data_IF_924852806868
#
_entry.id   IF_924852806868
#
_cell.length_a   1.000
_cell.length_b   1.000
_cell.length_c   1.000
_cell.angle_alpha   90.00
_cell.angle_beta   90.00
_cell.angle_gamma   90.00
#
_symmetry.space_group_name_H-M   'P 1'
#
loop_
_entity.id
_entity.type
_entity.pdbx_description
1 polymer ?
#
# COMPACT_ATOMS: atom_id res chain seq x y z
N UNK A 1 -8.03 -1.87 -8.08
CA UNK A 1 -8.46 -1.01 -7.20
C UNK A 1 -8.38 0.18 -8.07
N UNK A 2 -9.51 1.18 -7.26
CA UNK A 2 -9.08 2.67 -7.39
C UNK A 2 -8.55 3.51 -6.22
N UNK A 3 -8.20 4.58 -6.58
CA UNK A 3 -7.98 5.52 -5.69
C UNK A 3 -6.71 6.82 -5.71
N UNK A 4 -5.87 7.35 -5.12
CA UNK A 4 -5.44 8.67 -5.13
C UNK A 4 -4.08 8.22 -5.06
N UNK A 5 -3.20 8.75 -6.22
CA UNK A 5 -1.85 8.41 -6.07
C UNK A 5 -0.88 9.84 -5.54
N UNK A 6 0.35 9.12 -5.79
CA UNK A 6 1.53 9.90 -5.22
C UNK A 6 2.69 9.56 -5.29
N UNK A 7 3.71 10.18 -6.39
CA UNK A 7 5.19 9.45 -6.30
C UNK A 7 6.29 10.32 -5.33
N UNK A 8 6.76 9.12 -4.40
CA UNK A 8 7.30 9.54 -2.96
C UNK A 8 8.77 8.18 -3.11
N UNK A 9 9.54 8.31 -2.29
CA UNK A 9 10.38 7.84 -1.75
C UNK A 9 11.02 6.98 -0.09
N UNK A 10 11.50 6.08 -0.03
CA UNK A 10 11.64 6.03 1.38
C UNK A 10 12.39 6.88 2.15
N UNK A 11 12.98 8.08 1.52
CA UNK A 11 14.22 8.45 2.13
C UNK A 11 13.61 9.72 2.61
N UNK A 12 12.34 10.15 1.66
CA UNK A 12 11.50 11.27 2.03
C UNK A 12 10.54 11.13 2.87
N UNK A 13 10.03 9.69 2.87
CA UNK A 13 9.00 9.09 4.13
C UNK A 13 9.89 9.14 5.23
N UNK A 14 11.00 9.08 5.43
CA UNK A 14 11.39 8.67 6.48
C UNK A 14 11.95 10.06 7.13
N UNK A 15 12.12 11.01 6.44
CA UNK A 15 12.41 12.53 6.66
C UNK A 15 11.44 13.09 7.85
N UNK A 16 10.16 12.93 7.87
CA UNK A 16 8.86 13.52 8.48
C UNK A 16 8.26 14.42 7.89
N UNK A 17 8.70 14.55 6.38
CA UNK A 17 7.89 15.27 5.46
C UNK A 17 7.43 14.35 4.68
N UNK A 18 6.94 13.37 4.55
CA UNK A 18 6.39 12.27 4.17
C UNK A 18 5.05 12.52 3.09
N UNK A 19 4.50 11.84 1.90
CA UNK A 19 3.88 12.04 1.07
C UNK A 19 2.26 11.50 1.79
N UNK A 20 2.94 9.95 2.37
CA UNK A 20 2.28 9.16 3.02
C UNK A 20 1.06 10.09 3.87
N UNK A 21 1.46 10.17 4.65
CA UNK A 21 0.70 10.78 5.93
C UNK A 21 -0.66 11.32 4.95
N UNK A 22 -0.07 12.48 4.70
CA UNK A 22 -0.57 13.37 3.54
C UNK A 22 -1.83 13.08 2.57
N UNK A 23 -1.29 11.56 2.39
CA UNK A 23 -2.39 10.93 1.29
C UNK A 23 -4.15 10.73 2.31
N UNK A 24 -3.29 10.10 3.73
CA UNK A 24 -4.13 9.64 4.45
C UNK A 24 -5.28 10.43 5.23
N UNK A 25 -4.47 11.80 5.62
CA UNK A 25 -5.56 13.33 5.48
C UNK A 25 -6.29 13.03 4.70
N UNK A 26 -5.98 12.92 3.25
CA UNK A 26 -6.70 13.35 2.50
C UNK A 26 -7.72 12.05 2.34
N UNK A 27 -7.82 11.09 2.58
CA UNK A 27 -8.39 9.83 2.49
C UNK A 27 -9.91 10.26 2.59
N UNK A 28 -9.50 10.79 4.04
CA UNK A 28 -10.62 11.03 5.00
C UNK A 28 -11.16 12.71 4.77
N UNK A 29 -10.66 13.82 4.60
CA UNK A 29 -11.04 14.80 4.45
C UNK A 29 -11.78 14.80 3.23
N UNK A 30 -11.80 14.59 2.53
CA UNK A 30 -11.95 14.60 1.18
C UNK A 30 -13.00 13.28 0.84
N UNK A 31 -13.53 12.57 1.73
CA UNK A 31 -14.38 11.22 2.03
C UNK A 31 -13.91 10.69 0.47
N UNK A 32 -12.74 10.50 0.51
CA UNK A 32 -12.33 9.49 -1.15
C UNK A 32 -12.92 8.30 -1.73
N UNK A 33 -13.36 7.49 -0.17
CA UNK A 33 -13.51 5.91 -0.25
C UNK A 33 -15.18 6.16 -0.23
N UNK A 34 -16.11 6.65 -0.21
CA UNK A 34 -17.51 7.57 -0.72
C UNK A 34 -17.48 7.54 -2.08
N UNK A 35 -16.48 8.19 -2.77
CA UNK A 35 -16.33 8.79 -4.43
C UNK A 35 -16.04 7.54 -4.49
N UNK A 36 -15.26 6.36 -4.15
CA UNK A 36 -14.71 5.16 -5.36
C UNK A 36 -15.92 4.12 -5.88
N UNK A 37 -16.54 4.02 -6.91
CA UNK A 37 -17.56 3.45 -7.28
C UNK A 37 -17.66 1.79 -7.01
N UNK A 38 -18.38 0.85 -7.26
CA UNK A 38 -18.27 -0.52 -7.10
C UNK A 38 -17.49 -1.13 -6.43
N UNK A 39 -17.23 -0.50 -4.92
CA UNK A 39 -16.42 -1.13 -3.94
C UNK A 39 -16.69 -2.65 -3.62
N UNK A 40 -15.90 -3.37 -3.30
CA UNK A 40 -16.52 -4.73 -3.64
C UNK A 40 -15.97 -5.33 -2.27
N UNK A 41 -15.79 -4.24 -1.03
CA UNK A 41 -15.65 -4.79 0.39
C UNK A 41 -15.07 -3.38 1.22
N UNK A 42 -15.17 -3.54 2.37
CA UNK A 42 -14.75 -2.15 3.27
C UNK A 42 -13.14 -2.26 3.83
N UNK A 43 -12.76 -3.12 2.84
CA UNK A 43 -11.03 -3.06 2.94
C UNK A 43 -10.27 -1.33 2.39
N UNK A 44 -9.43 -0.61 3.20
CA UNK A 44 -8.44 0.13 2.64
C UNK A 44 -7.50 -0.79 1.85
N UNK A 45 -6.76 -0.49 0.64
CA UNK A 45 -6.06 -1.25 -0.06
C UNK A 45 -5.05 -0.06 -0.35
N UNK A 46 -3.62 -0.14 -0.22
CA UNK A 46 -2.53 0.38 -0.81
C UNK A 46 -1.84 -0.22 -1.80
N UNK A 47 -1.53 -0.10 -2.87
CA UNK A 47 -0.41 -0.10 -3.42
C UNK A 47 0.77 0.56 -3.96
N UNK A 48 2.02 -0.47 -3.91
CA UNK A 48 2.93 0.74 -4.47
C UNK A 48 3.77 -0.46 -5.54
N UNK A 49 3.67 1.15 -6.55
CA UNK A 49 3.77 0.12 -7.70
C UNK A 49 4.87 1.31 -8.73
N UNK A 50 5.17 1.19 -9.56
CA UNK A 50 6.03 1.86 -10.78
C UNK A 50 7.65 2.32 -9.92
N UNK A 51 8.27 0.94 -9.44
CA UNK A 51 9.28 1.45 -9.10
C UNK A 51 10.46 1.49 -9.71
N UNK A 52 10.89 2.73 -9.66
CA UNK A 52 12.53 3.11 -10.38
C UNK A 52 13.26 2.58 -10.56
N UNK A 53 13.22 1.95 -9.54
CA UNK A 53 14.54 0.90 -9.00
C UNK A 53 14.62 -0.51 -8.43
N UNK A 54 15.08 0.00 -7.13
CA UNK A 54 14.73 -1.17 -6.44
C UNK A 54 14.10 -0.65 -4.75
N UNK A 55 14.52 -0.65 -3.72
CA UNK A 55 14.08 -0.58 -2.20
C UNK A 55 14.96 1.21 -2.09
N UNK A 56 15.60 2.07 -2.68
CA UNK A 56 16.09 3.29 -2.44
C UNK A 56 15.35 4.15 -3.32
N UNK A 57 14.68 3.69 -4.32
CA UNK A 57 14.28 4.37 -5.66
C UNK A 57 13.09 5.13 -5.72
N UNK A 58 12.45 6.07 -6.57
CA UNK A 58 11.09 6.44 -6.20
C UNK A 58 10.05 5.21 -6.19
N UNK A 59 8.76 5.36 -5.91
CA UNK A 59 7.59 4.66 -6.55
C UNK A 59 6.35 5.53 -6.42
N UNK A 60 5.16 4.56 -6.74
CA UNK A 60 4.17 5.47 -6.50
C UNK A 60 3.04 4.71 -5.51
N UNK A 61 2.83 5.69 -4.86
CA UNK A 61 1.78 5.12 -3.81
C UNK A 61 0.32 5.16 -4.15
N UNK A 62 -0.38 4.35 -3.80
CA UNK A 62 -1.68 4.10 -4.31
C UNK A 62 -2.90 3.81 -3.40
N UNK A 63 -3.92 4.81 -2.77
CA UNK A 63 -4.14 4.34 -1.38
C UNK A 63 -5.84 4.84 -1.98
N UNK A 64 -6.76 3.58 -1.97
CA UNK A 64 -8.21 3.73 -2.38
C UNK A 64 -8.78 2.38 -1.78
N UNK A 65 -9.64 1.74 -2.22
CA UNK A 65 -10.24 0.77 -2.66
C UNK A 65 -10.39 -0.67 -3.39
N UNK A 66 -10.80 -2.00 -3.01
CA UNK A 66 -10.79 -2.68 -4.24
C UNK A 66 -12.14 -2.38 -4.79
N UNK A 67 -12.64 -2.60 -6.11
CA UNK A 67 -12.90 -2.51 -7.24
C UNK A 67 -13.95 -3.46 -8.20
N UNK A 68 -14.70 -3.86 -8.38
CA UNK A 68 -15.49 -4.66 -9.54
C UNK A 68 -14.25 -4.71 -10.80
N UNK A 69 -13.77 -5.83 -11.73
CA UNK A 69 -13.04 -5.40 -12.83
C UNK A 69 -13.82 -4.40 -13.83
N UNK A 70 -13.45 -3.48 -14.39
CA UNK A 70 -14.01 -2.67 -15.51
C UNK A 70 -14.66 -1.68 -14.42
N UNK A 71 -14.50 -1.43 -13.51
CA UNK A 71 -14.60 -0.19 -13.07
C UNK A 71 -14.04 1.45 -13.32
N UNK A 72 -14.41 1.97 -14.04
CA UNK A 72 -13.84 3.57 -14.09
C UNK A 72 -13.57 4.21 -12.84
N UNK A 73 -12.23 5.09 -13.24
CA UNK A 73 -12.03 6.34 -11.87
C UNK A 73 -12.57 7.12 -12.15
N UNK A 74 -12.85 7.75 -11.01
CA UNK A 74 -14.02 9.11 -10.90
C UNK A 74 -12.54 10.48 -11.21
N UNK A 75 -12.56 11.52 -11.77
CA UNK A 75 -12.17 12.42 -11.45
C UNK A 75 -11.26 12.84 -10.36
N UNK A 76 -10.06 12.74 -11.03
CA UNK A 76 -8.51 12.63 -9.98
C UNK A 76 -8.02 11.37 -8.70
N UNK A 77 -8.92 9.93 -9.57
CA UNK A 77 -8.45 9.18 -9.09
C UNK A 77 -7.70 8.01 -10.24
N UNK A 78 -7.39 7.28 -9.99
CA UNK A 78 -6.75 6.30 -11.13
C UNK A 78 -7.09 5.01 -10.50
N UNK A 79 -7.10 4.19 -11.33
CA UNK A 79 -7.58 2.64 -11.71
C UNK A 79 -5.94 1.68 -11.68
N UNK A 80 -5.72 0.67 -10.70
CA UNK A 80 -4.43 0.02 -11.03
C UNK A 80 -4.83 -1.68 -10.74
N UNK A 81 -4.24 -2.02 -11.68
CA UNK A 81 -4.80 -3.64 -11.53
C UNK A 81 -3.39 -4.41 -10.74
N UNK A 82 -3.50 -5.23 -9.90
CA UNK A 82 -2.39 -5.77 -9.76
C UNK A 82 -2.25 -6.73 -9.94
N UNK A 83 -1.09 -7.48 -10.71
CA UNK A 83 -0.74 -8.18 -11.56
C UNK A 83 -0.50 -9.57 -10.53
N UNK A 84 -1.35 -11.02 -11.11
CA UNK A 84 -0.99 -11.96 -10.38
C UNK A 84 0.15 -12.40 -10.73
N UNK A 85 0.30 -13.60 -9.74
CA UNK A 85 2.09 -14.05 -9.22
C UNK A 85 2.25 -14.25 -8.00
N UNK A 86 3.28 -14.73 -7.63
CA UNK A 86 3.85 -14.97 -6.26
C UNK A 86 4.39 -13.85 -5.30
N UNK A 87 3.78 -13.90 -4.35
CA UNK A 87 3.75 -13.00 -3.41
C UNK A 87 3.86 -13.61 -1.80
N UNK A 88 4.97 -12.90 -0.76
CA UNK A 88 5.05 -13.43 0.22
C UNK A 88 4.38 -12.50 1.13
N UNK A 89 3.51 -13.21 2.39
CA UNK A 89 2.46 -12.20 2.76
C UNK A 89 2.86 -12.34 4.26
N UNK A 90 3.11 -10.74 4.83
CA UNK A 90 3.33 -10.79 5.79
C UNK A 90 2.56 -9.49 6.54
N UNK A 91 2.15 -10.52 7.97
CA UNK A 91 0.79 -9.55 8.63
C UNK A 91 1.63 -8.96 10.07
N UNK A 92 1.11 -7.57 10.49
CA UNK A 92 1.84 -6.53 11.57
C UNK A 92 1.29 -7.38 12.60
N UNK A 93 1.39 -6.44 13.75
CA UNK A 93 1.20 -6.66 14.82
C UNK A 93 -0.06 -5.86 14.93
N UNK A 94 -1.21 -6.39 16.12
CA UNK A 94 -2.32 -5.27 15.94
C UNK A 94 -1.31 -3.61 17.06
N UNK A 95 -2.16 -2.75 16.37
CA UNK A 95 -1.89 -1.54 16.98
C UNK A 95 -1.69 -0.66 16.58
N UNK A 96 -1.19 0.72 17.21
CA UNK A 96 -1.52 2.19 16.24
C UNK A 96 -0.95 2.10 14.57
N UNK A 97 -1.39 2.60 14.10
CA UNK A 97 -0.74 2.49 12.65
C UNK A 97 0.35 3.39 12.10
N UNK A 98 0.75 4.27 12.99
CA UNK A 98 2.07 4.89 12.77
C UNK A 98 3.02 4.22 13.35
N UNK A 99 2.84 3.04 13.96
CA UNK A 99 4.01 2.16 14.91
C UNK A 99 4.04 0.94 13.66
N UNK A 100 3.11 0.29 13.77
CA UNK A 100 3.01 -1.08 13.26
C UNK A 100 3.20 -1.30 11.67
N UNK A 101 3.06 -0.16 11.13
CA UNK A 101 3.10 0.12 9.68
C UNK A 101 4.71 -0.22 9.34
N UNK A 102 5.71 0.74 9.29
CA UNK A 102 7.08 0.72 9.69
C UNK A 102 7.77 -0.39 10.04
N UNK A 103 7.09 -1.28 11.15
CA UNK A 103 7.81 -1.99 12.16
C UNK A 103 7.72 -3.10 10.98
N UNK A 104 6.32 -3.09 10.28
CA UNK A 104 6.19 -4.33 9.31
C UNK A 104 7.37 -4.37 8.29
N UNK A 105 7.63 -3.28 7.75
CA UNK A 105 8.33 -2.94 6.52
C UNK A 105 9.68 -3.05 6.61
N UNK A 106 10.01 -2.93 8.17
CA UNK A 106 11.31 -3.60 9.21
C UNK A 106 11.72 -4.69 8.46
N UNK A 107 10.52 -6.01 9.18
CA UNK A 107 10.66 -7.09 8.93
C UNK A 107 10.77 -7.21 7.53
N UNK A 108 10.09 -7.14 6.77
CA UNK A 108 10.24 -7.08 5.15
C UNK A 108 11.71 -7.28 4.65
N UNK A 109 11.77 -6.02 4.90
CA UNK A 109 13.46 -5.60 4.34
C UNK A 109 14.70 -6.55 5.15
N UNK A 110 14.44 -6.99 6.38
CA UNK A 110 15.50 -8.03 7.12
C UNK A 110 14.82 -9.00 6.35
N UNK A 111 13.38 -9.84 5.68
CA UNK A 111 13.79 -11.11 5.39
C UNK A 111 13.73 -11.26 4.00
N UNK A 112 14.15 -9.91 3.15
CA UNK A 112 14.62 -10.15 1.84
C UNK A 112 15.88 -9.88 1.65
N UNK A 113 16.96 -9.22 2.61
CA UNK A 113 18.59 -9.26 2.70
C UNK A 113 18.69 -11.24 3.40
N UNK A 114 18.31 -11.97 3.68
CA UNK A 114 18.46 -13.26 4.05
C UNK A 114 18.76 -14.14 2.49
N UNK A 115 20.06 -14.74 3.03
CA UNK A 115 20.09 -15.78 1.72
C UNK A 115 19.64 -17.18 1.86
N UNK A 116 18.88 -17.41 0.71
CA UNK A 116 17.80 -18.47 0.42
C UNK A 116 16.65 -18.10 0.32
N UNK A 117 16.07 -16.69 0.82
CA UNK A 117 14.98 -16.25 0.52
C UNK A 117 14.33 -15.75 -0.50
N UNK A 118 13.15 -15.55 -1.08
CA UNK A 118 12.68 -15.28 -2.73
C UNK A 118 13.38 -14.09 -2.81
N UNK A 119 13.35 -13.67 -4.17
CA UNK A 119 14.58 -12.38 -4.27
C UNK A 119 12.61 -11.51 -5.06
N UNK A 120 12.72 -9.90 -4.24
CA UNK A 120 11.86 -9.07 -4.93
C UNK A 120 11.90 -8.88 -5.69
N UNK A 121 10.21 -8.76 -6.64
CA UNK A 121 10.42 -8.07 -8.14
C UNK A 121 10.58 -6.75 -8.39
N UNK A 122 9.67 -5.98 -7.30
CA UNK A 122 9.78 -4.34 -7.30
C UNK A 122 8.70 -4.13 -8.95
N UNK A 123 7.55 -5.07 -8.58
CA UNK A 123 6.56 -4.68 -9.75
C UNK A 123 5.41 -4.18 -9.20
N UNK A 124 4.76 -5.16 -8.26
CA UNK A 124 3.68 -4.12 -7.36
C UNK A 124 3.84 -5.03 -6.00
N UNK A 125 3.66 -4.26 -4.52
CA UNK A 125 3.33 -4.64 -3.63
C UNK A 125 1.98 -3.93 -2.99
N UNK A 126 1.51 -4.98 -2.20
CA UNK A 126 -0.24 -3.79 -1.78
C UNK A 126 -0.42 -4.35 0.18
N UNK A 127 -0.75 -3.76 0.72
CA UNK A 127 -1.24 -3.53 2.05
C UNK A 127 -2.49 -3.62 1.63
N UNK A 128 -4.01 -4.62 2.75
CA UNK A 128 -4.86 -4.29 2.81
C UNK A 128 -5.31 -3.94 4.74
N UNK A 129 -5.85 -3.28 4.37
CA UNK A 129 -6.55 -2.65 6.35
C UNK A 129 -8.02 -3.11 5.71
N UNK A 130 -8.02 -3.89 7.06
CA UNK A 130 -9.82 -4.83 7.36
C UNK A 130 -10.86 -3.86 7.63
N UNK A 131 -9.84 -3.30 8.99
CA UNK A 131 -10.99 -2.27 9.46
C UNK A 131 -10.66 -0.83 10.19
N UNK A 132 -10.97 0.15 10.07
CA UNK A 132 -10.15 1.01 10.31
C UNK A 132 -11.38 2.49 11.49
N UNK A 133 -12.23 1.64 11.87
CA UNK A 133 -13.12 2.01 12.69
C UNK A 133 -12.19 2.35 13.78
N UNK A 134 -10.71 2.31 14.31
CA UNK A 134 -10.32 2.20 15.17
C UNK A 134 -8.60 2.64 14.65
N UNK A 135 -7.94 3.73 14.60
CA UNK A 135 -7.07 3.68 14.04
C UNK A 135 -5.70 3.57 15.12
N UNK A 136 -5.82 3.32 15.88
CA UNK A 136 -4.99 2.70 17.19
C UNK A 136 -5.08 1.25 17.24
N UNK A 137 -5.70 0.32 16.37
CA UNK A 137 -6.13 -1.03 16.46
C UNK A 137 -6.23 -1.37 15.52
N UNK A 138 -5.10 -1.52 14.11
CA UNK A 138 -5.24 -1.86 13.04
C UNK A 138 -4.03 -3.24 12.70
N UNK A 139 -4.56 -3.94 11.65
CA UNK A 139 -3.55 -5.18 12.05
C UNK A 139 -3.64 -4.92 10.38
N UNK A 140 -2.37 -5.29 9.65
CA UNK A 140 -2.17 -5.04 8.34
C UNK A 140 -1.63 -6.36 7.66
N UNK A 141 -2.40 -6.21 6.72
CA UNK A 141 -1.68 -7.63 5.72
C UNK A 141 -0.84 -7.16 4.69
N UNK A 142 0.37 -7.38 4.32
CA UNK A 142 1.50 -6.80 3.37
C UNK A 142 1.67 -7.92 2.51
N UNK A 143 1.11 -8.14 1.29
CA UNK A 143 2.00 -8.66 0.25
C UNK A 143 3.25 -8.28 -0.92
N UNK A 144 4.04 -8.80 -0.81
CA UNK A 144 5.43 -8.34 -1.71
C UNK A 144 5.79 -9.56 -2.71
N UNK A 145 6.00 -8.88 -4.11
CA UNK A 145 5.84 -9.10 -5.27
C UNK A 145 7.27 -9.68 -5.61
N UNK A 146 7.48 -11.30 -5.75
CA UNK A 146 8.38 -12.13 -5.89
C UNK A 146 8.75 -12.58 -7.35
N UNK A 147 10.13 -12.83 -7.81
CA UNK A 147 10.12 -13.52 -8.85
C UNK A 147 10.16 -14.98 -8.40
N UNK A 148 9.18 -15.42 -9.76
CA UNK A 148 9.67 -17.06 -10.25
C UNK A 148 10.61 -17.76 -9.99
#
# INVERSE_FOLDING_TARGET
MIGIEVRTNNFRESSGDGAIPKQWQRLFAENVLHRVPDRIDQSIVVVYTNYASDWNGDYTYILGARVKPGTKPPEGMVSKSVPGGKYVEFMSARGPSPQVVPDLWKQVWTYFQLPGNPIRAYGADYELYDDMADPNQVQVQLFVGVKL
#
